data_IF_746560364739
#
_entry.id   IF_746560364739
#
_cell.length_a   1.000
_cell.length_b   1.000
_cell.length_c   1.000
_cell.angle_alpha   90.00
_cell.angle_beta   90.00
_cell.angle_gamma   90.00
#
_symmetry.space_group_name_H-M   'P 1'
#
loop_
_entity.id
_entity.type
_entity.pdbx_description
1 polymer ?
#
# COMPACT_ATOMS: atom_id res chain seq x y z
N UNK A 1 -9.34 -0.83 -11.36
CA UNK A 1 -10.56 -1.46 -10.81
C UNK A 1 -10.18 -2.24 -9.55
N UNK A 2 -8.38 -2.15 -9.14
CA UNK A 2 -7.62 -2.78 -8.47
C UNK A 2 -7.80 -1.72 -7.34
N UNK A 3 -8.33 -0.24 -6.89
CA UNK A 3 -7.38 0.45 -5.81
C UNK A 3 -8.27 -0.01 -4.74
N UNK A 4 -9.33 -0.15 -4.73
CA UNK A 4 -10.33 -0.19 -3.50
C UNK A 4 -9.93 -1.81 -2.51
N UNK A 5 -9.38 -2.76 -3.20
CA UNK A 5 -8.73 -4.11 -3.41
C UNK A 5 -7.25 -3.82 -2.27
N UNK A 6 -6.27 -2.67 -3.08
CA UNK A 6 -5.04 -2.08 -2.48
C UNK A 6 -5.33 -1.89 -1.62
N UNK A 7 -6.22 -0.48 -1.15
CA UNK A 7 -6.68 -0.26 0.17
C UNK A 7 -6.95 -1.11 0.86
N UNK A 8 -8.04 -1.84 0.86
CA UNK A 8 -8.33 -3.02 2.05
C UNK A 8 -7.23 -3.58 2.29
N UNK A 9 -6.66 -4.29 2.06
CA UNK A 9 -5.58 -4.73 1.90
C UNK A 9 -4.63 -4.08 3.04
N UNK A 10 -3.90 -3.12 2.55
CA UNK A 10 -3.13 -2.11 3.44
C UNK A 10 -3.41 -1.42 4.87
N UNK A 11 -4.68 -0.83 4.88
CA UNK A 11 -5.67 -0.64 6.13
C UNK A 11 -5.70 -1.56 7.24
N UNK A 12 -6.08 -2.97 6.92
CA UNK A 12 -5.82 -4.07 7.80
C UNK A 12 -4.17 -4.58 7.98
N UNK A 13 -3.38 -3.81 7.74
CA UNK A 13 -2.21 -3.70 8.28
C UNK A 13 -1.63 -2.50 8.70
N UNK A 14 -2.91 -1.25 9.48
CA UNK A 14 -2.75 -0.05 10.04
C UNK A 14 -1.78 0.67 8.99
N UNK A 15 -1.90 0.73 7.75
CA UNK A 15 -1.70 1.90 6.76
C UNK A 15 -2.45 2.70 6.80
N UNK A 16 -1.75 3.85 6.73
CA UNK A 16 -2.64 5.53 6.70
C UNK A 16 -2.57 5.37 4.90
N UNK A 17 -3.55 6.20 3.97
CA UNK A 17 -3.61 6.70 3.00
C UNK A 17 -3.12 8.37 3.54
N UNK A 18 -1.84 8.58 2.17
CA UNK A 18 -1.59 10.05 2.11
C UNK A 18 -2.02 10.98 1.38
N UNK A 19 -2.34 10.14 0.04
CA UNK A 19 -2.47 10.65 -1.22
C UNK A 19 -3.21 9.54 -2.51
N UNK A 20 -3.99 9.63 -3.43
CA UNK A 20 -5.18 9.36 -3.75
C UNK A 20 -4.79 10.10 -5.08
N UNK A 21 -4.46 10.01 -6.24
CA UNK A 21 -4.28 10.48 -7.29
C UNK A 21 -4.37 9.57 -8.72
N UNK A 22 -6.12 9.66 -9.14
CA UNK A 22 -6.39 8.78 -10.29
C UNK A 22 -5.68 9.68 -11.38
N UNK A 23 -5.30 9.02 -12.12
CA UNK A 23 -4.93 9.05 -13.58
C UNK A 23 -5.29 8.23 -14.61
N UNK A 24 -5.18 8.83 -16.32
CA UNK A 24 -7.05 8.17 -16.89
C UNK A 24 -6.44 7.03 -16.50
N UNK A 25 -5.45 6.01 -16.85
CA UNK A 25 -4.79 4.37 -16.91
C UNK A 25 -4.56 3.92 -15.73
N UNK A 26 -3.85 4.49 -14.40
CA UNK A 26 -3.69 3.90 -13.63
C UNK A 26 -3.70 5.11 -12.42
N UNK A 27 -4.41 4.02 -11.23
CA UNK A 27 -4.28 5.20 -9.99
C UNK A 27 -3.02 5.27 -9.30
N UNK A 28 -1.89 6.32 -9.14
CA UNK A 28 -1.29 6.49 -7.71
C UNK A 28 -1.89 6.26 -6.63
N UNK A 29 -1.65 5.26 -5.31
CA UNK A 29 -1.65 5.21 -4.04
C UNK A 29 -0.47 5.35 -3.60
N UNK A 30 -0.38 6.63 -2.60
CA UNK A 30 0.48 6.56 -1.62
C UNK A 30 0.24 6.09 -0.13
N UNK A 31 1.21 5.72 0.75
CA UNK A 31 0.41 5.18 2.23
C UNK A 31 1.75 5.25 2.92
N UNK A 32 0.96 5.67 4.74
CA UNK A 32 2.31 5.56 5.58
C UNK A 32 1.89 4.02 6.24
N UNK A 33 2.72 3.35 6.12
CA UNK A 33 2.83 1.79 6.70
C UNK A 33 3.90 1.68 7.81
N UNK A 34 3.35 0.84 8.74
CA UNK A 34 4.78 0.47 9.58
C UNK A 34 5.53 -0.50 8.71
N UNK A 35 7.03 -0.29 9.40
CA UNK A 35 7.60 -1.74 8.44
C UNK A 35 7.20 -3.01 9.03
N UNK A 36 6.64 -3.32 10.09
CA UNK A 36 6.25 -5.04 10.29
C UNK A 36 4.35 -4.53 9.14
N UNK A 37 4.17 -4.04 8.96
CA UNK A 37 2.98 -4.32 7.84
C UNK A 37 3.16 -4.69 6.68
N UNK A 38 4.59 -3.97 6.00
CA UNK A 38 5.15 -3.97 4.55
C UNK A 38 5.75 -5.52 4.21
N UNK A 39 6.35 -6.59 5.89
CA UNK A 39 6.48 -7.72 5.29
C UNK A 39 5.27 -8.72 4.79
N UNK A 40 5.68 -9.48 3.56
CA UNK A 40 4.71 -10.04 2.85
C UNK A 40 3.73 -9.55 2.09
N UNK A 41 3.62 -8.19 2.39
CA UNK A 41 2.48 -7.40 1.66
C UNK A 41 2.46 -7.31 0.02
N UNK A 42 3.96 -7.08 -0.39
CA UNK A 42 4.06 -6.84 -1.68
C UNK A 42 3.79 -8.81 -3.09
N UNK A 43 3.22 -9.54 -2.27
CA UNK A 43 3.12 -10.73 -3.32
C UNK A 43 1.32 -10.92 -2.87
N UNK A 44 0.93 -10.31 -1.96
CA UNK A 44 -0.67 -10.39 -1.71
C UNK A 44 -1.10 -8.98 -2.52
N UNK A 45 -0.56 -8.17 -3.04
CA UNK A 45 -0.94 -6.73 -3.85
C UNK A 45 -0.46 -7.21 -5.26
N UNK A 46 0.50 -7.73 -5.53
CA UNK A 46 0.53 -8.69 -6.85
C UNK A 46 -0.33 -9.48 -7.47
N UNK A 47 -0.78 -10.12 -6.55
CA UNK A 47 -1.83 -11.84 -6.44
C UNK A 47 -3.34 -10.63 -6.77
N UNK A 48 -3.49 -9.58 -5.92
CA UNK A 48 -5.10 -9.17 -5.82
C UNK A 48 -4.95 -7.93 -7.26
N UNK A 49 -3.79 -7.58 -7.70
CA UNK A 49 -3.56 -6.62 -9.08
C UNK A 49 -3.69 -7.38 -10.49
N UNK A 50 -3.45 -8.98 -9.89
CA UNK A 50 -3.13 -10.09 -11.54
C UNK A 50 -2.23 -9.57 -11.88
N UNK A 51 -0.94 -9.16 -11.18
CA UNK A 51 0.42 -8.79 -11.51
C UNK A 51 1.17 -6.95 -12.25
N UNK A 52 -0.48 -6.57 -11.97
CA UNK A 52 -0.37 -5.08 -13.34
C UNK A 52 0.08 -3.78 -11.78
N UNK A 53 0.30 -4.11 -10.54
CA UNK A 53 0.64 -3.34 -9.41
C UNK A 53 2.50 -2.78 -9.54
N UNK A 54 2.21 -2.14 -9.61
CA UNK A 54 3.75 -1.66 -9.16
C UNK A 54 4.01 -0.81 -7.67
N UNK A 55 5.28 -1.36 -7.19
CA UNK A 55 4.89 -1.28 -5.69
C UNK A 55 6.26 -0.98 -5.49
N UNK A 56 6.74 0.46 -4.99
CA UNK A 56 7.93 1.24 -4.28
C UNK A 56 7.83 1.73 -2.54
N UNK A 57 8.57 1.24 -2.28
CA UNK A 57 8.50 1.88 -0.37
C UNK A 57 10.01 2.32 -0.45
N UNK A 58 9.65 3.36 0.61
CA UNK A 58 11.29 3.82 1.24
C UNK A 58 10.95 3.92 2.88
N UNK A 59 12.00 3.68 3.13
CA UNK A 59 12.02 4.06 4.68
C UNK A 59 12.05 5.41 5.11
N UNK A 60 10.83 5.80 5.86
CA UNK A 60 10.27 7.42 6.94
C UNK A 60 11.16 7.72 7.89
N UNK A 61 11.07 6.60 8.77
CA UNK A 61 11.49 7.50 9.94
C UNK A 61 11.41 5.99 10.89
N UNK A 62 11.76 6.39 11.93
CA UNK A 62 10.99 5.59 13.56
C UNK A 62 10.45 6.55 14.25
N UNK A 63 9.23 6.00 14.55
CA UNK A 63 7.88 6.00 14.90
C UNK A 63 7.58 5.47 16.19
N UNK A 64 7.09 6.04 17.49
CA UNK A 64 6.36 5.15 18.35
C UNK A 64 5.69 4.15 17.72
N UNK A 65 5.53 2.88 18.40
CA UNK A 65 5.13 1.51 18.43
C UNK A 65 3.03 1.59 17.99
N UNK A 66 3.19 1.76 16.72
CA UNK A 66 1.68 1.86 16.42
C UNK A 66 0.54 0.71 15.93
N UNK A 67 1.36 -0.62 17.45
CA UNK A 67 0.58 -2.13 16.71
C UNK A 67 1.20 -3.45 16.86
#
# INVERSE_FOLDING_TARGET
>A
AFSSRVIDHVTRRKGDILNIEQRSDRTALEFSIPARGIIGLRNVLLTATEGEAIIAHRFKGYEPYKG
#
